data_IF_869319551945
#
_entry.id   IF_869319551945
#
_cell.length_a   1.000
_cell.length_b   1.000
_cell.length_c   1.000
_cell.angle_alpha   90.00
_cell.angle_beta   90.00
_cell.angle_gamma   90.00
#
_symmetry.space_group_name_H-M   'P 1'
#
loop_
_entity.id
_entity.type
_entity.pdbx_description
1 polymer ?
#
# COMPACT_ATOMS: atom_id res chain seq x y z
N UNK A 1 9.67 -6.51 8.08
CA UNK A 1 9.49 -7.74 7.47
C UNK A 1 7.83 -7.48 6.78
N UNK A 2 7.81 -7.79 5.18
CA UNK A 2 6.97 -7.43 4.55
C UNK A 2 6.26 -9.30 4.63
N UNK A 3 4.97 -8.98 4.69
CA UNK A 3 3.85 -10.12 4.71
C UNK A 3 2.89 -10.17 3.67
N UNK A 4 2.55 -10.90 2.59
CA UNK A 4 1.31 -11.39 1.91
C UNK A 4 0.43 -11.92 1.87
N UNK A 5 -0.33 -11.98 2.38
CA UNK A 5 -1.48 -12.98 1.96
C UNK A 5 -2.66 -12.44 1.12
N UNK A 6 -2.44 -13.99 0.55
CA UNK A 6 -3.60 -13.78 -0.95
C UNK A 6 -4.69 -14.91 -0.55
N UNK A 7 -6.05 -14.61 -1.24
CA UNK A 7 -7.17 -15.01 -0.66
C UNK A 7 -6.62 -17.02 -0.67
N UNK A 8 -7.32 -17.47 0.22
CA UNK A 8 -7.89 -18.51 0.12
C UNK A 8 -8.69 -19.25 -0.92
N UNK A 9 -9.21 -18.73 -1.58
CA UNK A 9 -10.00 -19.46 -2.69
C UNK A 9 -9.15 -19.46 -4.50
N UNK A 10 -8.23 -19.17 -4.04
CA UNK A 10 -6.90 -18.48 -5.40
C UNK A 10 -7.74 -17.38 -6.31
N UNK A 11 -8.76 -17.22 -5.79
CA UNK A 11 -8.98 -15.74 -6.92
C UNK A 11 -8.31 -14.60 -6.84
N UNK A 12 -7.77 -13.92 -8.06
CA UNK A 12 -7.26 -12.89 -8.50
C UNK A 12 -5.65 -13.41 -7.65
N UNK A 13 -5.48 -14.28 -6.81
CA UNK A 13 -4.22 -14.31 -5.93
C UNK A 13 -3.16 -14.47 -6.92
N UNK A 14 -2.67 -13.20 -7.68
CA UNK A 14 -1.69 -12.98 -8.11
C UNK A 14 -0.97 -12.04 -8.24
N UNK A 15 0.47 -11.35 -8.70
CA UNK A 15 0.98 -10.11 -8.53
C UNK A 15 -0.21 -8.92 -9.04
N UNK A 16 -0.39 -7.95 -8.60
CA UNK A 16 -1.28 -7.01 -8.81
C UNK A 16 -2.77 -6.97 -8.61
N UNK A 17 -2.99 -8.27 -8.00
CA UNK A 17 -4.23 -8.89 -7.99
C UNK A 17 -4.97 -8.53 -6.46
N UNK A 18 -5.62 -9.66 -6.13
CA UNK A 18 -6.51 -9.26 -4.71
C UNK A 18 -5.15 -9.58 -3.74
N UNK A 19 -5.03 -8.69 -2.20
CA UNK A 19 -3.90 -8.95 -1.24
C UNK A 19 -4.04 -8.31 -0.26
N UNK A 20 -3.72 -8.89 1.03
CA UNK A 20 -3.62 -8.33 1.97
C UNK A 20 -2.19 -7.98 2.08
N UNK A 21 -1.29 -7.37 2.40
CA UNK A 21 -0.04 -7.24 2.86
C UNK A 21 -0.12 -6.39 4.04
N UNK A 22 1.06 -6.53 5.04
CA UNK A 22 1.49 -5.56 5.89
C UNK A 22 3.16 -5.53 5.97
N UNK A 23 3.66 -4.13 6.32
CA UNK A 23 5.12 -3.97 6.44
C UNK A 23 5.36 -3.66 8.34
N UNK A 24 6.05 -4.29 9.02
CA UNK A 24 6.43 -4.24 10.04
C UNK A 24 8.12 -4.08 10.44
N UNK A 25 8.19 -2.42 11.09
CA UNK A 25 10.18 -2.69 11.52
C UNK A 25 10.03 -3.93 12.39
N UNK A 26 11.25 -3.85 12.58
CA UNK A 26 12.28 -4.69 13.69
C UNK A 26 11.36 -4.45 14.97
N UNK A 27 11.33 -3.37 15.23
CA UNK A 27 10.54 -2.84 16.75
C UNK A 27 9.34 -3.10 16.53
N UNK A 28 8.25 -3.67 15.67
CA UNK A 28 7.35 -4.20 15.75
C UNK A 28 6.54 -3.10 15.49
N UNK A 29 6.97 -2.09 15.29
CA UNK A 29 5.79 -0.55 14.66
C UNK A 29 5.55 -1.34 13.54
N UNK A 30 3.94 -1.19 12.72
CA UNK A 30 3.41 -0.89 11.84
C UNK A 30 4.26 0.21 11.00
N UNK A 31 4.07 -0.05 9.95
CA UNK A 31 5.17 0.82 8.48
C UNK A 31 4.20 0.93 7.42
N UNK A 32 3.19 -0.10 7.21
CA UNK A 32 2.18 0.18 6.73
C UNK A 32 1.52 -1.24 6.00
N UNK A 33 -0.21 -0.77 5.74
CA UNK A 33 -0.56 -2.02 5.25
C UNK A 33 -1.58 -1.66 4.03
N UNK A 34 -1.64 -2.97 3.15
CA UNK A 34 -2.54 -3.08 2.58
C UNK A 34 -3.84 -4.02 1.78
N UNK A 35 -4.91 -3.75 2.12
CA UNK A 35 -6.32 -4.33 1.76
C UNK A 35 -6.87 -4.50 0.66
N UNK A 36 -6.49 -5.22 -0.33
CA UNK A 36 -6.62 -4.70 -1.81
C UNK A 36 -7.68 -5.35 -2.08
N UNK A 37 -9.26 -5.36 -2.35
CA UNK A 37 -10.18 -6.38 -2.65
C UNK A 37 -11.11 -5.67 -3.84
N UNK A 38 -11.35 -6.28 -4.48
CA UNK A 38 -12.47 -6.22 -5.74
C UNK A 38 -14.14 -5.97 -5.02
N UNK A 39 -14.11 -6.54 -3.82
CA UNK A 39 -15.42 -6.17 -3.09
C UNK A 39 -15.42 -4.45 -3.06
N UNK A 40 -14.22 -3.60 -2.94
CA UNK A 40 -13.98 -2.31 -2.64
C UNK A 40 -15.03 -1.61 -3.95
N UNK A 41 -14.60 -2.11 -4.97
CA UNK A 41 -14.83 -0.74 -6.58
C UNK A 41 -15.95 -0.84 -6.80
N UNK A 42 -16.07 0.14 -7.60
CA UNK A 42 -17.35 0.74 -7.99
C UNK A 42 -18.50 1.43 -6.82
N UNK A 43 -18.06 1.27 -5.36
CA UNK A 43 -18.96 1.37 -4.54
C UNK A 43 -18.95 2.59 -3.77
N UNK A 44 -20.13 3.06 -3.76
CA UNK A 44 -19.98 5.03 -3.20
C UNK A 44 -19.51 4.60 -1.91
N UNK A 45 -18.17 6.14 -1.83
CA UNK A 45 -17.50 6.44 -0.89
C UNK A 45 -17.54 7.26 0.07
N UNK A 46 -17.28 6.86 1.35
CA UNK A 46 -17.88 7.35 2.47
C UNK A 46 -17.47 9.39 2.14
N UNK A 47 -17.95 10.10 2.91
CA UNK A 47 -17.62 11.85 2.69
C UNK A 47 -16.21 12.02 3.30
N UNK A 48 -15.91 13.30 3.00
CA UNK A 48 -14.77 14.08 3.16
C UNK A 48 -14.59 13.60 4.98
N UNK A 49 -15.54 14.21 5.68
CA UNK A 49 -15.77 14.55 7.09
C UNK A 49 -15.13 12.73 7.69
N UNK A 50 -16.32 11.87 7.05
CA UNK A 50 -16.06 10.82 7.91
C UNK A 50 -15.34 9.96 7.37
N UNK A 51 -14.32 10.29 6.36
CA UNK A 51 -13.25 9.72 6.10
C UNK A 51 -11.67 9.98 6.95
N UNK A 52 -12.20 11.13 7.30
CA UNK A 52 -11.23 11.82 8.22
C UNK A 52 -11.31 11.64 9.85
N UNK A 53 -12.70 11.42 9.88
CA UNK A 53 -12.95 10.48 11.25
C UNK A 53 -12.09 8.87 11.55
N UNK A 54 -12.53 8.73 10.44
CA UNK A 54 -12.22 6.79 10.05
C UNK A 54 -10.61 7.27 10.74
N UNK A 55 -10.01 7.44 9.69
CA UNK A 55 -8.58 7.60 9.11
C UNK A 55 -7.98 7.92 10.94
N UNK A 56 -8.30 9.15 11.76
CA UNK A 56 -7.79 9.70 12.98
C UNK A 56 -8.05 8.22 13.83
N UNK A 57 -9.26 7.93 13.76
CA UNK A 57 -9.56 6.40 14.92
C UNK A 57 -8.80 5.46 14.26
N UNK A 58 -8.21 5.22 13.33
CA UNK A 58 -7.71 4.02 12.65
C UNK A 58 -5.91 4.52 13.61
N UNK A 59 -4.98 6.12 12.87
CA UNK A 59 -3.97 6.32 13.77
C UNK A 59 -4.02 6.43 14.92
N UNK A 60 -5.25 6.75 16.09
CA UNK A 60 -4.77 6.40 17.56
C UNK A 60 -4.85 4.92 17.98
N UNK A 61 -5.13 4.36 17.18
CA UNK A 61 -4.92 2.66 18.01
C UNK A 61 -3.77 2.37 17.22
N UNK A 62 -3.24 2.46 15.52
CA UNK A 62 -2.38 1.71 14.97
C UNK A 62 -0.84 2.80 15.19
N UNK A 63 -0.84 4.20 14.99
CA UNK A 63 0.27 4.89 14.91
C UNK A 63 0.11 6.64 15.59
N UNK A 64 -0.35 6.53 16.93
CA UNK A 64 -1.00 7.56 17.96
C UNK A 64 0.04 8.31 17.69
N UNK A 65 1.70 7.92 17.61
CA UNK A 65 2.69 9.18 17.95
C UNK A 65 2.54 10.13 16.66
N UNK A 66 1.61 9.48 15.27
CA UNK A 66 1.82 10.67 14.15
C UNK A 66 0.93 11.46 14.38
N UNK A 67 -0.23 11.33 15.28
CA UNK A 67 -1.15 12.77 15.50
C UNK A 67 -0.58 13.82 16.24
N UNK A 68 0.78 13.68 16.99
CA UNK A 68 0.73 14.68 17.90
C UNK A 68 1.47 15.63 17.13
N UNK A 69 2.37 15.26 16.37
CA UNK A 69 2.80 16.35 15.37
C UNK A 69 2.38 16.25 13.80
N UNK A 70 1.22 16.03 13.62
CA UNK A 70 0.00 16.10 12.23
C UNK A 70 0.36 17.87 11.77
N UNK A 71 0.59 17.79 10.11
CA UNK A 71 0.03 18.38 9.41
C UNK A 71 -1.19 18.02 8.34
N UNK A 72 -2.27 17.92 8.23
CA UNK A 72 -3.68 17.82 7.53
C UNK A 72 -2.97 18.15 6.46
N UNK A 73 -3.04 17.42 4.94
CA UNK A 73 -2.29 17.86 3.20
C UNK A 73 -3.78 17.96 2.62
N UNK A 74 -4.24 16.64 2.67
CA UNK A 74 -5.06 16.58 1.75
C UNK A 74 -6.02 15.79 2.26
N UNK A 75 -7.89 15.58 1.77
CA UNK A 75 -8.24 14.17 2.22
C UNK A 75 -9.39 14.22 0.81
N UNK A 76 -8.98 13.37 -0.26
CA UNK A 76 -9.41 13.37 -1.63
C UNK A 76 -9.34 11.98 -1.69
N UNK A 77 -10.36 11.84 -2.93
CA UNK A 77 -10.31 10.31 -3.64
C UNK A 77 -9.15 10.10 -4.35
N UNK A 78 -8.94 8.60 -4.14
CA UNK A 78 -7.59 7.96 -4.81
C UNK A 78 -8.41 7.05 -5.01
N UNK A 79 -8.12 6.25 -6.45
CA UNK A 79 -7.82 4.74 -7.27
C UNK A 79 -6.20 4.05 -6.93
N UNK A 80 -6.29 3.05 -7.01
CA UNK A 80 -5.53 1.98 -7.10
C UNK A 80 -5.60 0.78 -7.75
N UNK A 81 -4.59 0.40 -8.90
CA UNK A 81 -5.51 -0.68 -9.73
C UNK A 81 -4.65 -1.66 -9.26
N UNK A 82 -6.49 -2.60 -9.59
CA UNK A 82 -6.37 -4.00 -9.24
C UNK A 82 -6.72 -4.99 -10.67
N UNK A 83 -5.71 -6.03 -10.86
CA UNK A 83 -5.44 -6.87 -11.98
C UNK A 83 -6.46 -7.97 -11.41
N UNK A 84 -7.68 -8.36 -12.20
CA UNK A 84 -8.69 -9.65 -12.23
C UNK A 84 -8.43 -10.21 -13.58
N UNK A 85 -9.20 -11.09 -13.06
CA UNK A 85 -9.30 -12.46 -14.09
C UNK A 85 -10.70 -12.54 -14.06
N UNK A 86 -11.25 -12.22 -15.58
CA UNK A 86 -12.53 -12.22 -15.46
C UNK A 86 -13.43 -13.33 -17.02
N UNK A 87 -13.85 -14.26 -16.85
CA UNK A 87 -13.98 -15.16 -18.13
C UNK A 87 -12.80 -15.56 -18.81
N UNK A 88 -11.74 -15.85 -18.30
CA UNK A 88 -10.56 -16.24 -18.89
C UNK A 88 -9.25 -14.60 -19.38
N UNK A 89 -10.05 -13.71 -19.22
CA UNK A 89 -9.65 -12.58 -19.55
C UNK A 89 -8.76 -11.41 -18.39
N UNK A 90 -7.38 -11.47 -18.84
CA UNK A 90 -6.96 -10.30 -17.31
C UNK A 90 -7.95 -9.02 -17.90
N UNK A 91 -8.11 -8.01 -16.84
CA UNK A 91 -8.93 -6.94 -17.02
C UNK A 91 -8.21 -6.32 -15.48
N UNK A 92 -8.22 -4.51 -15.76
CA UNK A 92 -7.58 -3.44 -14.83
C UNK A 92 -8.92 -2.48 -13.77
N UNK A 93 -9.09 -3.24 -12.84
CA UNK A 93 -10.23 -2.15 -12.36
C UNK A 93 -9.19 -1.38 -11.16
N UNK A 94 -10.92 -0.29 -11.30
CA UNK A 94 -10.04 0.65 -10.20
C UNK A 94 -10.64 0.16 -8.66
N UNK A 95 -9.89 0.20 -7.67
CA UNK A 95 -10.27 0.41 -6.46
C UNK A 95 -10.28 1.88 -5.77
N UNK A 96 -11.72 2.42 -5.24
CA UNK A 96 -11.22 3.76 -4.98
C UNK A 96 -11.35 4.01 -3.54
N UNK A 97 -10.68 4.80 -2.81
CA UNK A 97 -11.26 4.78 -1.73
C UNK A 97 -10.59 6.61 -1.22
N UNK A 98 -11.01 7.25 -0.33
CA UNK A 98 -10.56 8.59 0.05
C UNK A 98 -9.82 8.70 1.03
N UNK A 99 -8.33 9.39 0.27
CA UNK A 99 -7.23 9.62 1.03
C UNK A 99 -6.96 10.69 1.65
N UNK A 100 -6.95 10.63 2.81
CA UNK A 100 -6.15 11.26 3.95
C UNK A 100 -4.65 10.95 3.97
N UNK A 101 -4.29 12.27 3.78
CA UNK A 101 -2.93 12.85 3.37
C UNK A 101 -2.03 13.12 4.41
N UNK A 102 -1.17 13.14 5.05
CA UNK A 102 -0.27 14.85 6.10
C UNK A 102 0.95 14.50 6.32
N UNK A 103 1.24 15.22 6.83
CA UNK A 103 2.81 15.29 6.68
C UNK A 103 3.40 15.34 8.56
N UNK A 104 3.92 14.49 8.99
CA UNK A 104 4.58 14.69 10.34
C UNK A 104 5.43 15.52 10.04
N UNK A 105 5.35 16.25 10.97
CA UNK A 105 6.20 17.81 11.45
C UNK A 105 7.49 17.38 12.50
N UNK A 106 7.76 16.39 13.15
CA UNK A 106 8.72 16.36 13.92
C UNK A 106 9.89 15.80 12.82
N UNK A 107 9.76 15.17 11.81
CA UNK A 107 10.72 14.61 11.33
C UNK A 107 10.63 15.34 9.21
N UNK A 108 9.46 15.70 8.91
CA UNK A 108 9.11 15.91 7.65
C UNK A 108 8.69 15.06 7.25
N UNK A 109 8.07 13.82 7.38
CA UNK A 109 8.02 12.59 6.58
C UNK A 109 6.09 12.61 5.73
N UNK A 110 5.81 11.89 5.29
CA UNK A 110 4.67 11.45 4.64
C UNK A 110 4.13 10.44 5.19
N UNK A 111 2.47 10.77 5.46
CA UNK A 111 1.68 9.35 6.07
C UNK A 111 0.22 10.06 5.16
N UNK A 112 -0.35 8.67 5.12
CA UNK A 112 -1.51 8.57 4.82
C UNK A 112 -2.18 7.59 5.07
N UNK A 113 -3.55 7.52 5.04
CA UNK A 113 -4.53 6.52 5.17
C UNK A 113 -5.85 6.35 3.78
N UNK A 114 -6.14 5.68 3.55
CA UNK A 114 -7.14 5.62 2.27
C UNK A 114 -8.13 4.63 3.05
N UNK A 115 -9.32 5.52 3.32
CA UNK A 115 -10.62 4.75 3.22
C UNK A 115 -11.55 4.42 2.46
N UNK A 116 -11.57 3.17 2.57
CA UNK A 116 -12.25 2.28 1.50
C UNK A 116 -14.12 2.61 1.67
N UNK A 117 -14.90 2.30 0.71
CA UNK A 117 -16.47 2.45 0.33
C UNK A 117 -17.16 1.70 1.61
N UNK A 118 -16.30 0.35 2.33
CA UNK A 118 -16.44 -0.28 3.48
C UNK A 118 -16.52 -0.11 5.01
N UNK A 119 -16.22 1.75 4.54
CA UNK A 119 -15.71 2.94 6.29
C UNK A 119 -14.91 1.63 6.84
N UNK A 120 -13.68 1.44 6.12
CA UNK A 120 -12.38 0.73 6.71
C UNK A 120 -10.90 1.25 6.13
N UNK A 121 -10.30 0.99 7.19
CA UNK A 121 -8.88 1.46 6.50
C UNK A 121 -8.74 0.32 5.78
N UNK A 122 -8.24 0.36 4.14
CA UNK A 122 -8.03 -0.08 2.92
C UNK A 122 -6.21 0.27 2.61
N UNK A 123 -5.79 0.93 2.95
CA UNK A 123 -4.01 1.26 2.90
C UNK A 123 -3.77 2.35 3.56
N UNK A 124 -2.83 2.11 4.83
CA UNK A 124 -1.91 2.91 5.63
C UNK A 124 -0.40 2.47 5.45
N UNK A 125 0.20 3.59 5.01
CA UNK A 125 1.96 4.03 4.87
C UNK A 125 2.08 5.18 5.83
N UNK A 126 3.43 5.13 6.45
CA UNK A 126 3.96 6.26 7.16
C UNK A 126 6.01 6.08 6.70
N UNK A 127 6.63 7.45 7.17
CA UNK A 127 7.64 7.39 7.34
C UNK A 127 8.01 7.56 5.58
N UNK A 128 7.34 8.14 4.99
CA UNK A 128 7.33 8.40 3.26
C UNK A 128 8.27 9.31 3.10
N UNK A 129 9.45 9.37 2.38
CA UNK A 129 10.59 10.29 2.33
C UNK A 129 10.62 11.08 1.33
N UNK A 130 10.09 12.04 1.04
CA UNK A 130 10.36 12.66 -0.80
C UNK A 130 11.41 13.10 -0.58
N UNK A 131 12.25 13.11 -2.18
CA UNK A 131 13.67 13.95 -2.89
C UNK A 131 12.72 15.15 -3.38
N UNK A 132 11.84 15.91 -2.87
CA UNK A 132 11.80 17.10 -3.39
C UNK A 132 12.27 17.64 -4.75
N UNK A 133 14.09 17.79 -4.53
CA UNK A 133 14.49 17.72 -5.94
C UNK A 133 14.38 16.83 -6.96
N UNK A 134 14.10 15.76 -6.78
CA UNK A 134 13.87 14.79 -7.55
C UNK A 134 12.63 14.60 -8.20
N UNK A 135 11.41 14.91 -7.57
CA UNK A 135 9.65 14.74 -7.65
C UNK A 135 9.58 13.47 -7.57
N UNK A 136 10.13 12.81 -7.03
CA UNK A 136 10.46 11.11 -6.90
C UNK A 136 10.54 10.61 -4.77
N UNK A 137 9.20 9.44 -4.97
CA UNK A 137 9.43 9.14 -3.43
C UNK A 137 10.57 8.42 -3.59
N UNK A 138 11.77 8.35 -1.85
CA UNK A 138 12.68 8.28 -1.64
C UNK A 138 12.46 6.64 -0.99
N UNK A 139 11.79 6.90 -0.02
CA UNK A 139 11.42 5.18 0.61
C UNK A 139 11.16 4.61 -0.17
N UNK A 140 11.60 2.90 0.25
CA UNK A 140 10.76 2.25 -0.66
C UNK A 140 9.18 1.39 -0.70
N UNK A 141 9.02 1.29 -1.36
CA UNK A 141 6.98 1.08 -2.09
C UNK A 141 6.82 -0.29 -1.68
N UNK A 142 7.42 -0.92 -0.37
CA UNK A 142 7.23 -2.11 -0.57
C UNK A 142 5.54 -2.82 -0.12
N UNK A 143 4.98 -2.21 -0.24
CA UNK A 143 3.34 -2.79 -0.22
C UNK A 143 2.82 -2.37 -1.89
N UNK A 144 3.92 -1.81 -2.60
CA UNK A 144 3.88 -2.01 -4.21
C UNK A 144 4.03 -3.03 -4.82
N UNK A 145 3.18 -4.15 -5.92
CA UNK A 145 3.67 -5.15 -6.36
C UNK A 145 4.86 -4.14 -7.52
N UNK A 146 5.23 -3.19 -7.47
CA UNK A 146 5.93 -3.21 -8.58
C UNK A 146 7.60 -2.76 -8.17
N UNK A 147 7.75 -3.20 -6.73
CA UNK A 147 8.66 -3.12 -5.70
C UNK A 147 8.96 -4.80 -5.20
N UNK A 148 8.14 -5.36 -5.27
CA UNK A 148 7.85 -7.35 -5.31
C UNK A 148 8.75 -7.49 -6.55
N UNK A 149 7.85 -7.19 -7.46
CA UNK A 149 8.43 -7.35 -9.01
C UNK A 149 9.98 -7.05 -9.36
N UNK A 150 10.59 -6.22 -8.97
CA UNK A 150 12.11 -5.79 -9.09
C UNK A 150 12.77 -6.50 -7.99
N UNK A 151 12.45 -7.12 -6.68
CA UNK A 151 13.16 -7.70 -5.81
C UNK A 151 13.37 -8.97 -6.47
N UNK A 152 11.78 -9.83 -6.70
CA UNK A 152 12.37 -10.79 -7.73
C UNK A 152 13.17 -10.71 -8.68
N UNK A 153 13.14 -9.67 -9.63
CA UNK A 153 13.86 -9.96 -10.71
C UNK A 153 15.71 -10.09 -10.26
N UNK A 154 15.85 -9.08 -9.34
CA UNK A 154 16.56 -9.19 -8.58
C UNK A 154 17.38 -10.39 -8.02
N UNK A 155 16.80 -10.94 -7.38
CA UNK A 155 16.94 -12.75 -6.95
C UNK A 155 16.92 -13.61 -8.23
N UNK A 156 16.59 -13.56 -9.21
CA UNK A 156 16.54 -14.40 -10.11
C UNK A 156 17.38 -14.30 -10.79
N UNK A 157 17.74 -12.67 -11.35
CA UNK A 157 19.11 -12.48 -12.02
C UNK A 157 20.46 -12.78 -10.88
N UNK A 158 20.43 -13.23 -9.51
CA UNK A 158 21.63 -13.99 -8.61
C UNK A 158 21.15 -15.02 -8.95
N UNK A 159 20.36 -15.76 -8.59
CA UNK A 159 20.28 -16.93 -8.97
C UNK A 159 20.75 -17.70 -10.22
N UNK A 160 20.82 -16.91 -11.62
CA UNK A 160 20.69 -17.12 -12.83
C UNK A 160 22.47 -17.24 -12.77
N UNK A 161 23.36 -16.06 -12.10
CA UNK A 161 24.87 -15.64 -12.39
C UNK A 161 25.07 -17.18 -11.44
N UNK A 162 24.82 -17.59 -10.51
CA UNK A 162 25.54 -18.08 -9.68
C UNK A 162 24.81 -20.04 -10.51
N UNK A 163 24.46 -20.33 -11.64
CA UNK A 163 23.99 -21.38 -12.40
C UNK A 163 24.71 -21.27 -13.56
N UNK A 164 25.82 -20.72 -13.73
CA UNK A 164 26.44 -20.87 -14.82
C UNK A 164 27.38 -22.04 -15.27
N UNK A 165 26.88 -23.12 -16.22
CA UNK A 165 27.87 -24.21 -16.11
C UNK A 165 29.08 -24.18 -16.38
N UNK A 166 30.39 -24.39 -15.49
CA UNK A 166 31.10 -24.77 -15.50
C UNK A 166 31.93 -25.48 -16.86
N UNK A 167 32.54 -24.76 -17.34
CA UNK A 167 32.72 -24.80 -18.65
C UNK A 167 34.22 -25.56 -18.42
N UNK A 168 34.14 -26.76 -18.29
CA UNK A 168 35.42 -27.41 -18.23
C UNK A 168 36.60 -27.32 -19.22
#
# INVERSE_FOLDING_TARGET
MLSRYERRDGRNAFLEGEHFSTVFASDGTLKGFANISLELAGKPLPSRERSEQIATEFLRRAAPDLLVNMKVASVAPHSEPVRITHAGRSETVQVTGIKFKARNLADGSWFWVIVGSDEKPMLFERDLQWATLLARRKSEQWLHDRWVKAQLAQQNDKTDRWNLPWTH
#
